data_IF_435400781275
#
_entry.id   IF_435400781275
#
_cell.length_a   1.000
_cell.length_b   1.000
_cell.length_c   1.000
_cell.angle_alpha   90.00
_cell.angle_beta   90.00
_cell.angle_gamma   90.00
#
_symmetry.space_group_name_H-M   'P 1'
#
loop_
_entity.id
_entity.type
_entity.pdbx_description
1 polymer ?
#
# COMPACT_ATOMS: atom_id res chain seq x y z
N UNK A 1 -6.54 -5.09 18.91
CA UNK A 1 -5.70 -4.31 19.63
C UNK A 1 -5.02 -3.23 18.94
N UNK A 2 -5.74 -1.72 19.07
CA UNK A 2 -5.54 -0.63 17.87
C UNK A 2 -3.59 -0.21 18.73
N UNK A 3 -3.04 -0.22 18.05
CA UNK A 3 -1.81 0.02 18.08
C UNK A 3 -1.43 1.53 18.76
N UNK A 4 -1.63 2.10 19.41
CA UNK A 4 -1.16 3.56 19.62
C UNK A 4 -0.11 4.11 18.82
N UNK A 5 -0.36 5.09 17.97
CA UNK A 5 0.72 5.84 17.09
C UNK A 5 1.75 6.39 18.38
N UNK A 6 3.11 5.88 18.18
CA UNK A 6 4.17 6.08 18.69
C UNK A 6 4.50 8.15 18.51
N UNK A 7 5.04 8.51 19.84
CA UNK A 7 5.17 9.91 19.31
C UNK A 7 6.85 9.76 18.06
N UNK A 8 7.29 8.91 18.01
CA UNK A 8 8.18 8.54 17.06
C UNK A 8 7.84 8.09 15.82
N UNK A 9 8.15 8.82 14.91
CA UNK A 9 7.75 8.40 13.55
C UNK A 9 8.84 7.66 12.86
N UNK A 10 8.74 6.22 12.63
CA UNK A 10 10.37 5.59 12.25
C UNK A 10 10.07 5.43 10.63
N UNK A 11 11.28 6.35 10.13
CA UNK A 11 11.25 6.30 8.96
C UNK A 11 12.18 5.29 8.16
N UNK A 12 13.18 4.30 8.80
CA UNK A 12 14.04 3.37 8.87
C UNK A 12 13.82 2.29 9.70
N UNK A 13 14.06 0.86 9.09
CA UNK A 13 14.48 -0.16 9.88
C UNK A 13 15.19 -1.04 9.58
N UNK A 14 16.10 -1.88 9.89
CA UNK A 14 16.74 -2.98 9.15
C UNK A 14 16.16 -4.91 9.09
N UNK A 15 15.23 -4.88 10.68
CA UNK A 15 15.01 -6.52 10.91
C UNK A 15 14.02 -6.81 10.73
N UNK A 16 12.79 -5.83 10.63
CA UNK A 16 11.26 -5.72 10.29
C UNK A 16 10.93 -6.98 10.87
N UNK A 17 11.23 -8.17 9.74
CA UNK A 17 10.88 -9.57 9.67
C UNK A 17 11.36 -10.41 11.04
N UNK A 18 12.65 -9.69 11.63
CA UNK A 18 13.19 -10.62 12.67
C UNK A 18 13.45 -9.70 13.71
N UNK A 19 12.72 -9.43 15.05
CA UNK A 19 12.90 -8.19 16.12
C UNK A 19 13.72 -8.89 16.84
N UNK A 20 14.91 -8.45 18.02
CA UNK A 20 15.49 -8.70 18.88
C UNK A 20 14.76 -8.49 19.87
N UNK A 21 15.22 -9.30 20.84
CA UNK A 21 14.79 -9.11 22.29
C UNK A 21 15.99 -8.26 22.88
N UNK A 22 16.01 -8.40 24.37
CA UNK A 22 16.68 -7.41 25.60
C UNK A 22 18.47 -8.42 25.17
N UNK A 23 19.48 -7.41 25.60
CA UNK A 23 20.64 -7.28 25.17
C UNK A 23 21.22 -8.17 23.75
N UNK A 24 20.12 -7.39 22.61
CA UNK A 24 20.77 -7.95 21.53
C UNK A 24 21.84 -6.11 21.29
N UNK A 25 22.66 -7.06 20.48
CA UNK A 25 24.04 -6.33 19.71
C UNK A 25 23.82 -5.75 18.57
N UNK A 26 23.99 -4.34 18.08
CA UNK A 26 24.92 -4.01 16.83
C UNK A 26 26.19 -3.64 16.42
N UNK A 27 26.50 -4.46 15.70
CA UNK A 27 28.15 -4.53 15.89
C UNK A 27 28.85 -4.49 14.50
N UNK A 28 30.02 -3.49 14.57
CA UNK A 28 30.65 -3.35 13.32
C UNK A 28 31.89 -3.87 13.30
N UNK A 29 31.98 -5.21 12.93
CA UNK A 29 33.47 -6.12 12.46
C UNK A 29 34.58 -5.55 11.94
N UNK A 30 35.49 -5.61 12.00
CA UNK A 30 37.06 -5.35 11.76
C UNK A 30 37.11 -6.10 10.23
N UNK A 31 36.06 -6.60 9.95
CA UNK A 31 36.18 -7.57 8.44
C UNK A 31 35.28 -6.37 7.66
N UNK A 32 34.40 -5.48 8.23
CA UNK A 32 33.99 -4.46 7.70
C UNK A 32 32.30 -5.04 7.71
N UNK A 33 31.70 -5.82 8.15
CA UNK A 33 30.34 -6.02 8.36
C UNK A 33 29.47 -5.65 9.25
N UNK A 34 28.27 -5.39 9.49
CA UNK A 34 27.45 -4.43 10.54
C UNK A 34 26.32 -5.60 10.51
N UNK A 35 26.64 -6.11 11.99
CA UNK A 35 25.77 -7.15 12.10
C UNK A 35 24.90 -6.57 13.44
N UNK A 36 23.40 -7.16 13.28
CA UNK A 36 22.59 -7.20 14.27
C UNK A 36 22.97 -8.33 14.83
N UNK A 37 22.46 -8.72 16.12
CA UNK A 37 22.62 -10.13 16.86
C UNK A 37 21.25 -10.38 17.83
N UNK A 38 20.68 -11.15 18.31
CA UNK A 38 20.16 -11.62 19.41
C UNK A 38 21.17 -11.72 20.51
N UNK A 39 21.27 -12.10 22.06
CA UNK A 39 21.54 -12.02 23.01
C UNK A 39 22.30 -13.50 23.20
N UNK A 40 22.27 -14.81 22.24
CA UNK A 40 22.44 -15.42 22.21
C UNK A 40 23.58 -15.44 21.36
N UNK A 41 23.59 -14.44 20.45
CA UNK A 41 24.44 -14.43 19.47
C UNK A 41 24.19 -15.01 18.14
N UNK A 42 23.14 -15.29 18.15
CA UNK A 42 22.09 -15.65 16.30
C UNK A 42 22.18 -14.03 15.55
N UNK A 43 22.60 -14.07 14.56
CA UNK A 43 22.47 -12.86 14.12
C UNK A 43 20.64 -12.94 13.64
N UNK A 44 20.41 -11.84 13.78
CA UNK A 44 19.11 -11.30 13.44
C UNK A 44 19.07 -10.74 11.76
N UNK A 45 19.71 -9.69 11.38
CA UNK A 45 20.55 -9.30 10.58
C UNK A 45 21.36 -8.53 10.47
N UNK A 46 21.87 -8.58 9.10
CA UNK A 46 23.79 -8.30 8.64
C UNK A 46 23.76 -7.20 7.37
N UNK A 47 25.01 -6.78 7.16
CA UNK A 47 24.91 -5.72 5.52
C UNK A 47 25.65 -6.85 4.65
N UNK A 48 25.78 -8.01 4.63
CA UNK A 48 26.84 -8.70 4.49
C UNK A 48 28.55 -8.41 3.29
N UNK A 49 28.66 -7.42 4.27
CA UNK A 49 29.76 -6.66 3.65
C UNK A 49 31.05 -7.27 3.94
N UNK A 50 30.92 -8.33 4.69
CA UNK A 50 32.49 -8.97 5.35
C UNK A 50 33.26 -9.01 4.07
N UNK A 51 34.65 -8.73 4.04
CA UNK A 51 35.72 -8.60 3.44
C UNK A 51 35.86 -7.63 1.59
N UNK A 52 34.80 -6.83 2.29
CA UNK A 52 34.47 -6.42 0.71
C UNK A 52 34.84 -4.85 1.14
N UNK A 53 36.03 -4.38 1.74
CA UNK A 53 36.79 -3.44 1.59
C UNK A 53 35.86 -2.01 2.79
N UNK A 54 34.71 -2.70 3.18
CA UNK A 54 34.06 -1.83 4.27
C UNK A 54 35.10 -1.50 5.55
N UNK A 55 35.23 -0.14 5.65
CA UNK A 55 35.85 -0.03 7.24
C UNK A 55 35.17 1.41 7.59
N UNK A 56 34.08 1.57 7.27
CA UNK A 56 33.44 2.54 8.08
C UNK A 56 31.72 2.46 7.62
N UNK A 57 31.09 2.97 9.02
CA UNK A 57 29.61 3.05 9.38
C UNK A 57 29.66 4.83 9.37
N UNK A 58 28.74 5.09 8.77
CA UNK A 58 28.38 6.79 9.26
C UNK A 58 26.80 7.05 8.67
N UNK A 59 26.49 7.89 9.90
CA UNK A 59 25.01 8.43 9.33
C UNK A 59 25.31 9.75 9.30
N UNK A 60 24.42 10.17 7.46
CA UNK A 60 24.85 11.22 7.29
C UNK A 60 23.61 12.84 7.38
N UNK A 61 23.99 13.81 7.53
CA UNK A 61 23.15 14.47 7.83
C UNK A 61 21.85 14.57 7.08
N UNK A 62 21.57 13.53 6.03
CA UNK A 62 20.24 14.10 5.36
C UNK A 62 19.88 12.12 5.97
N UNK A 63 19.88 11.99 6.95
CA UNK A 63 19.99 10.78 7.32
C UNK A 63 19.88 8.94 6.87
N UNK A 64 20.94 9.46 5.66
CA UNK A 64 20.98 8.05 5.05
C UNK A 64 22.00 7.43 6.21
N UNK A 65 21.98 6.15 5.97
CA UNK A 65 23.10 4.85 6.98
C UNK A 65 23.93 4.82 5.89
N UNK A 66 25.34 5.08 5.58
CA UNK A 66 26.09 4.37 4.72
C UNK A 66 27.19 3.74 4.86
N UNK A 67 27.73 2.85 4.84
CA UNK A 67 29.20 2.28 4.35
C UNK A 67 30.08 2.62 3.27
N UNK A 68 31.00 3.11 3.84
CA UNK A 68 31.94 3.78 3.15
C UNK A 68 33.58 2.63 2.92
N UNK A 69 33.52 2.67 2.19
CA UNK A 69 35.10 1.83 1.39
C UNK A 69 35.96 2.48 1.74
N UNK A 70 37.64 1.70 1.77
CA UNK A 70 38.81 1.98 1.91
C UNK A 70 39.18 3.02 0.53
N UNK A 71 38.75 2.46 -0.57
CA UNK A 71 38.57 2.91 -2.20
C UNK A 71 37.97 4.10 -2.24
N UNK A 72 38.35 5.07 -2.60
CA UNK A 72 37.64 6.56 -3.24
C UNK A 72 36.54 6.35 -4.13
N UNK A 73 35.45 6.44 -4.16
CA UNK A 73 34.49 6.54 -4.73
C UNK A 73 33.59 5.22 -4.70
N UNK A 74 33.36 4.53 -3.51
CA UNK A 74 32.36 3.02 -3.66
C UNK A 74 31.57 3.57 -1.99
N UNK A 75 30.49 4.52 -2.19
CA UNK A 75 29.58 4.16 -0.84
C UNK A 75 28.54 3.57 -1.65
N UNK A 76 28.10 2.12 -0.15
CA UNK A 76 26.94 1.38 -0.65
C UNK A 76 25.80 2.04 0.35
N UNK A 77 24.40 2.62 0.06
CA UNK A 77 23.47 2.85 0.79
C UNK A 77 22.98 2.14 1.53
N UNK A 78 22.63 2.08 2.69
CA UNK A 78 21.40 0.90 3.36
C UNK A 78 20.10 1.59 2.83
N UNK A 79 19.22 0.46 2.29
CA UNK A 79 18.07 0.95 1.71
C UNK A 79 17.10 0.15 2.17
N UNK A 80 15.77 0.78 2.88
CA UNK A 80 14.96 -0.38 3.51
C UNK A 80 14.02 -0.78 2.52
N UNK A 81 13.91 -2.24 2.58
CA UNK A 81 13.16 -3.12 1.71
C UNK A 81 12.00 -3.70 2.51
N UNK A 82 11.06 -3.64 1.30
CA UNK A 82 9.45 -4.09 2.08
C UNK A 82 9.68 -5.29 2.00
N UNK A 83 10.25 -6.32 1.79
CA UNK A 83 10.07 -7.44 1.75
C UNK A 83 11.29 -7.91 1.69
N UNK A 84 11.73 -9.31 2.38
CA UNK A 84 13.25 -9.99 2.88
C UNK A 84 13.24 -11.74 1.97
N UNK A 85 11.85 -11.58 0.85
CA UNK A 85 12.53 -12.77 -0.01
C UNK A 85 11.54 -12.82 -1.39
N UNK A 86 10.57 -11.57 -2.09
CA UNK A 86 9.89 -11.37 -3.26
C UNK A 86 9.27 -10.33 -3.42
N UNK A 87 9.62 -9.64 -5.03
CA UNK A 87 9.31 -8.16 -5.09
C UNK A 87 8.66 -8.57 -6.43
N UNK A 88 7.85 -9.60 -6.46
CA UNK A 88 7.43 -10.11 -8.23
C UNK A 88 5.95 -9.54 -8.28
N UNK A 89 5.54 -8.43 -8.32
CA UNK A 89 4.21 -7.50 -8.10
C UNK A 89 3.57 -8.32 -6.71
N UNK A 90 3.34 -7.61 -5.35
CA UNK A 90 2.20 -7.46 -4.40
C UNK A 90 1.01 -6.50 -4.80
N UNK A 91 -0.23 -6.85 -4.54
CA UNK A 91 -1.24 -6.13 -5.12
C UNK A 91 -1.41 -4.74 -5.12
N UNK A 92 -0.54 -3.42 -5.16
CA UNK A 92 0.24 -2.41 -5.44
C UNK A 92 1.18 -2.14 -6.10
N UNK A 93 1.73 -3.05 -7.34
CA UNK A 93 2.49 -2.77 -7.96
C UNK A 93 1.96 -1.38 -8.88
N UNK A 94 3.28 -0.82 -9.06
CA UNK A 94 2.85 0.56 -9.72
C UNK A 94 2.79 -0.09 -11.26
N UNK A 95 2.12 -0.05 -11.82
CA UNK A 95 1.78 -0.47 -13.54
C UNK A 95 1.94 0.07 -14.57
N UNK A 96 2.99 0.69 -14.53
CA UNK A 96 3.63 1.06 -16.05
C UNK A 96 4.90 1.76 -15.45
N UNK A 97 6.23 1.57 -16.52
CA UNK A 97 7.58 1.72 -16.62
C UNK A 97 7.67 3.32 -16.06
N UNK A 98 7.23 3.55 -14.76
CA UNK A 98 7.80 4.46 -14.20
C UNK A 98 9.61 4.75 -14.33
N UNK A 99 10.30 5.67 -14.96
CA UNK A 99 11.51 5.58 -14.70
C UNK A 99 11.80 6.34 -13.16
N UNK A 100 10.90 7.35 -12.95
CA UNK A 100 11.33 8.59 -11.87
C UNK A 100 10.14 8.84 -11.30
N UNK A 101 9.51 8.59 -9.95
CA UNK A 101 8.75 9.41 -9.10
C UNK A 101 9.30 10.09 -8.10
N UNK A 102 9.04 11.42 -8.10
CA UNK A 102 9.90 12.20 -7.18
C UNK A 102 8.69 12.63 -5.99
N UNK A 103 8.48 12.78 -4.69
CA UNK A 103 8.19 13.93 -3.87
C UNK A 103 8.59 14.65 -3.37
N UNK A 104 7.82 15.81 -3.87
CA UNK A 104 8.48 17.30 -3.79
C UNK A 104 7.47 18.35 -2.86
N UNK A 105 8.43 19.15 -2.32
CA UNK A 105 7.57 20.15 -1.04
C UNK A 105 8.42 21.62 -1.44
N UNK A 106 7.31 22.49 -2.11
CA UNK A 106 8.32 23.82 -2.37
C UNK A 106 7.30 25.07 -1.88
N UNK A 107 7.65 26.14 -1.30
CA UNK A 107 6.81 27.07 -0.76
C UNK A 107 5.87 27.51 -2.12
N UNK A 108 4.83 27.97 -1.93
CA UNK A 108 3.96 28.51 -2.80
C UNK A 108 4.54 30.22 -3.06
N UNK A 109 4.95 31.00 -2.38
CA UNK A 109 5.32 32.21 -2.16
C UNK A 109 6.86 31.84 -1.94
N UNK A 110 7.49 33.16 -1.87
CA UNK A 110 8.86 33.63 -1.71
C UNK A 110 8.63 34.07 -0.02
N UNK A 111 7.60 34.23 1.03
CA UNK A 111 7.21 34.53 1.98
C UNK A 111 7.67 32.85 2.64
N UNK A 112 6.70 31.97 1.79
CA UNK A 112 6.91 30.02 2.98
C UNK A 112 5.75 30.22 3.84
N UNK A 113 4.84 31.03 3.65
CA UNK A 113 3.73 30.84 4.64
C UNK A 113 2.53 29.15 3.86
N UNK A 114 2.76 28.71 2.86
CA UNK A 114 2.10 27.93 2.41
C UNK A 114 3.39 27.00 1.89
N UNK A 115 3.14 25.32 1.83
CA UNK A 115 3.76 24.95 0.57
C UNK A 115 3.04 23.35 0.21
N UNK A 116 3.42 23.49 -1.45
CA UNK A 116 2.77 22.76 -1.94
C UNK A 116 3.29 21.23 -2.17
N UNK A 117 2.79 20.26 -1.27
CA UNK A 117 3.08 18.67 -2.01
C UNK A 117 2.62 18.45 -3.48
N UNK A 118 4.18 18.07 -3.95
CA UNK A 118 3.78 17.14 -5.15
C UNK A 118 4.35 16.30 -5.42
N UNK A 119 3.88 15.17 -6.37
CA UNK A 119 3.97 14.17 -6.98
C UNK A 119 4.67 14.01 -8.19
N UNK A 120 5.68 14.21 -8.71
CA UNK A 120 6.33 14.17 -10.40
C UNK A 120 6.87 13.05 -10.47
N UNK A 121 6.07 12.29 -11.95
CA UNK A 121 6.14 11.42 -12.53
C UNK A 121 6.84 11.19 -13.65
N UNK A 122 7.44 10.75 -13.98
CA UNK A 122 7.64 10.25 -15.83
C UNK A 122 7.96 9.08 -16.01
N UNK A 123 7.43 8.60 -17.27
CA UNK A 123 7.67 7.50 -17.81
C UNK A 123 8.66 7.35 -18.26
N UNK A 124 8.82 5.91 -18.45
CA UNK A 124 10.15 5.53 -19.07
C UNK A 124 10.52 5.85 -20.63
N UNK A 125 9.21 5.75 -21.28
CA UNK A 125 9.61 5.37 -22.65
C UNK A 125 8.39 6.68 -23.49
N UNK A 126 8.07 7.46 -22.54
CA UNK A 126 7.14 8.83 -23.53
C UNK A 126 7.43 10.06 -22.55
N UNK A 127 7.41 11.03 -23.36
CA UNK A 127 7.66 12.43 -22.57
C UNK A 127 6.37 12.75 -21.81
N UNK A 128 5.17 12.07 -21.78
CA UNK A 128 4.09 11.80 -20.94
C UNK A 128 5.23 11.85 -19.05
N UNK A 129 4.81 13.65 -18.49
CA UNK A 129 4.96 13.58 -17.12
C UNK A 129 4.36 14.23 -16.84
N UNK A 130 4.04 14.01 -15.55
CA UNK A 130 3.03 14.78 -14.86
C UNK A 130 3.42 15.09 -13.18
N UNK A 131 2.30 15.65 -13.14
CA UNK A 131 2.41 16.03 -11.51
C UNK A 131 1.23 16.39 -10.66
N UNK A 132 0.96 14.96 -9.65
CA UNK A 132 -0.37 15.21 -8.58
C UNK A 132 0.17 16.03 -7.63
N UNK A 133 -0.82 16.95 -7.28
CA UNK A 133 -1.15 17.89 -5.91
C UNK A 133 -1.29 17.43 -5.07
N UNK A 134 -0.95 16.87 -3.81
CA UNK A 134 -1.00 15.98 -2.80
C UNK A 134 -1.52 17.05 -1.65
N UNK A 135 -1.18 17.78 -1.49
CA UNK A 135 -1.98 19.02 -0.12
C UNK A 135 -1.25 20.04 -0.17
N UNK A 136 -1.64 20.44 0.71
CA UNK A 136 -0.76 22.40 0.95
C UNK A 136 -1.01 22.58 2.31
N UNK A 137 0.22 22.19 3.30
CA UNK A 137 -0.08 22.62 4.86
C UNK A 137 0.30 23.79 4.44
N UNK A 138 0.01 25.10 5.69
CA UNK A 138 0.12 26.18 5.78
C UNK A 138 1.13 26.46 6.70
N UNK A 139 2.57 25.66 7.00
CA UNK A 139 3.87 25.62 7.72
C UNK A 139 4.67 24.80 6.56
N UNK A 140 5.77 25.07 6.91
CA UNK A 140 7.15 24.48 6.43
C UNK A 140 7.25 23.34 6.74
N UNK A 141 7.19 22.44 4.85
CA UNK A 141 6.48 20.61 5.12
C UNK A 141 8.23 20.42 3.64
N UNK A 142 8.79 20.95 3.74
CA UNK A 142 9.90 20.42 3.90
C UNK A 142 10.51 18.76 4.65
N UNK A 143 10.11 18.72 5.62
CA UNK A 143 10.01 17.35 6.65
C UNK A 143 9.12 16.71 5.54
N UNK A 144 8.50 16.11 4.74
CA UNK A 144 7.99 15.40 4.52
C UNK A 144 7.97 14.17 3.66
N UNK A 145 7.53 12.94 4.21
CA UNK A 145 7.74 11.81 3.73
C UNK A 145 6.31 11.02 2.94
N UNK A 146 6.81 10.06 2.22
CA UNK A 146 5.69 9.16 1.53
C UNK A 146 5.63 8.13 2.13
N UNK A 147 4.66 6.76 2.86
CA UNK A 147 4.67 5.92 3.36
C UNK A 147 3.21 4.88 2.65
N UNK A 148 4.16 3.90 2.41
CA UNK A 148 2.99 2.78 2.52
C UNK A 148 2.49 2.27 3.49
N UNK A 149 2.00 2.25 4.22
CA UNK A 149 1.25 1.95 5.39
C UNK A 149 0.49 0.68 5.47
N UNK A 150 0.45 0.22 6.80
CA UNK A 150 0.51 -1.31 7.05
C UNK A 150 -1.16 -1.74 6.70
N UNK A 151 -1.71 -0.35 6.75
CA UNK A 151 -3.25 -0.22 6.12
C UNK A 151 -3.17 -0.87 4.88
N UNK A 152 -2.44 -0.48 3.96
CA UNK A 152 -2.08 -0.78 2.68
C UNK A 152 -2.31 0.88 2.14
N UNK A 153 -2.71 1.38 2.71
CA UNK A 153 -2.73 3.18 2.44
C UNK A 153 -1.52 3.56 2.00
N UNK A 154 -1.52 4.66 1.21
CA UNK A 154 -0.23 5.70 0.62
C UNK A 154 -0.77 7.11 1.55
N UNK A 155 0.23 7.30 2.68
CA UNK A 155 0.06 8.79 2.98
C UNK A 155 1.23 9.70 3.37
N UNK A 156 0.90 10.86 3.40
CA UNK A 156 2.15 11.87 3.55
C UNK A 156 2.11 11.84 5.24
N UNK A 157 3.41 11.83 5.24
CA UNK A 157 3.41 12.52 6.86
C UNK A 157 4.30 13.63 6.64
N UNK A 158 3.74 15.02 7.32
CA UNK A 158 4.25 16.15 7.59
C UNK A 158 4.66 16.45 8.97
N UNK A 159 6.20 16.79 9.50
CA UNK A 159 6.59 17.41 10.61
C UNK A 159 6.62 18.68 10.50
N UNK A 160 5.61 19.67 11.58
CA UNK A 160 5.48 21.16 11.48
C UNK A 160 6.42 21.73 12.91
N UNK A 161 7.90 21.75 12.95
CA UNK A 161 8.65 22.39 13.48
C UNK A 161 8.55 23.23 14.55
N UNK A 162 7.10 24.01 14.46
CA UNK A 162 7.20 25.45 15.12
C UNK A 162 5.90 24.56 16.01
N UNK A 163 5.63 23.30 16.56
CA UNK A 163 4.86 22.74 17.48
C UNK A 163 5.43 21.87 18.25
N UNK A 164 5.26 21.51 19.62
CA UNK A 164 5.65 20.58 20.40
C UNK A 164 4.84 19.68 20.87
N UNK A 165 3.88 19.37 20.35
CA UNK A 165 2.38 18.16 20.68
C UNK A 165 1.84 18.45 19.36
N UNK A 166 1.64 17.02 18.59
CA UNK A 166 1.03 16.70 18.20
C UNK A 166 2.10 17.48 16.09
N UNK A 167 3.25 17.57 16.20
CA UNK A 167 4.06 18.02 15.69
C UNK A 167 4.04 17.44 14.12
N UNK A 168 3.81 15.96 14.12
CA UNK A 168 3.34 15.22 13.02
C UNK A 168 1.61 14.90 12.71
N UNK A 169 1.71 15.48 11.18
CA UNK A 169 0.27 15.23 10.73
C UNK A 169 0.15 14.46 9.14
N UNK A 170 -0.80 14.14 9.10
CA UNK A 170 -1.08 13.29 7.92
C UNK A 170 -2.06 14.09 7.16
N UNK A 171 -0.71 14.76 6.29
CA UNK A 171 -1.65 16.02 5.28
C UNK A 171 -1.82 15.29 3.90
N UNK A 172 -1.81 13.99 3.86
CA UNK A 172 -2.38 13.25 2.70
C UNK A 172 -2.73 12.16 2.55
N UNK A 173 -3.61 11.43 2.34
CA UNK A 173 -3.80 10.21 2.47
C UNK A 173 -4.62 9.60 1.10
N UNK A 174 -4.17 8.92 0.23
CA UNK A 174 -4.66 8.09 -0.85
C UNK A 174 -6.05 7.57 -0.56
N UNK A 175 -6.36 7.13 0.26
CA UNK A 175 -7.66 5.91 0.63
C UNK A 175 -8.19 7.23 1.78
N UNK A 176 -9.15 8.49 1.76
CA UNK A 176 -9.37 9.19 2.43
C UNK A 176 -10.67 9.05 3.22
N UNK A 177 -10.50 9.16 4.99
CA UNK A 177 -12.33 9.18 5.07
C UNK A 177 -13.40 10.76 4.47
N UNK A 178 -12.19 11.57 5.28
CA UNK A 178 -13.48 12.50 5.10
C UNK A 178 -13.33 13.97 4.35
N UNK A 179 -12.13 13.71 3.65
CA UNK A 179 -11.71 14.11 2.74
C UNK A 179 -10.98 14.01 1.11
N UNK A 180 -11.93 12.73 0.82
CA UNK A 180 -11.46 12.37 -0.18
C UNK A 180 -11.21 13.12 -1.96
N UNK A 181 -9.96 13.87 -1.72
CA UNK A 181 -9.58 14.14 -3.56
C UNK A 181 -9.44 13.30 -4.21
N UNK A 182 -8.82 12.24 -3.71
CA UNK A 182 -8.62 10.81 -5.13
C UNK A 182 -9.36 9.62 -4.40
N UNK A 183 -9.33 9.40 -3.57
CA UNK A 183 -10.21 8.03 -3.06
C UNK A 183 -10.85 7.83 -1.77
N UNK A 184 -11.65 7.16 -1.75
CA UNK A 184 -12.22 6.48 -0.08
C UNK A 184 -11.82 5.14 0.30
N UNK A 185 -12.05 5.32 1.61
CA UNK A 185 -11.37 4.30 2.44
C UNK A 185 -12.07 2.93 1.86
N UNK A 186 -13.40 3.01 1.25
CA UNK A 186 -13.98 1.79 0.14
C UNK A 186 -13.47 1.36 -0.53
N UNK A 187 -12.12 1.70 -1.00
CA UNK A 187 -11.39 1.40 -2.23
C UNK A 187 -10.21 0.50 -1.90
N UNK A 188 -9.99 -0.03 -0.79
CA UNK A 188 -8.96 -0.65 0.11
C UNK A 188 -9.73 -1.51 0.07
N UNK A 189 -8.91 -3.29 -0.55
CA UNK A 189 -9.64 -4.50 -0.44
C UNK A 189 -10.58 -5.16 0.58
N UNK A 190 -9.36 -4.94 1.52
CA UNK A 190 -9.79 -5.67 3.08
C UNK A 190 -10.70 -4.65 3.81
N UNK A 191 -10.99 -2.79 3.54
CA UNK A 191 -11.82 -1.91 4.10
C UNK A 191 -12.76 -2.96 5.29
N UNK A 192 -13.87 -3.69 4.47
CA UNK A 192 -14.88 -4.31 5.03
C UNK A 192 -14.33 -6.08 5.04
N UNK A 193 -13.16 -6.10 5.48
CA UNK A 193 -12.70 -7.42 5.35
C UNK A 193 -12.32 -8.73 4.25
N UNK A 194 -12.54 -9.83 4.33
CA UNK A 194 -12.52 -10.89 3.44
C UNK A 194 -14.09 -10.67 2.68
N UNK A 195 -15.32 -10.10 2.72
CA UNK A 195 -16.01 -9.77 2.38
C UNK A 195 -17.51 -9.21 3.02
N UNK A 196 -17.87 -7.88 2.51
CA UNK A 196 -18.22 -6.72 3.13
C UNK A 196 -18.77 -5.80 1.83
N UNK A 197 -20.14 -4.78 2.04
CA UNK A 197 -20.14 -3.89 1.27
C UNK A 197 -19.96 -2.31 2.32
N UNK A 198 -19.26 -1.66 1.48
CA UNK A 198 -18.49 -0.22 1.92
C UNK A 198 -19.02 0.65 1.35
N UNK A 199 -20.27 1.34 2.44
CA UNK A 199 -21.16 2.75 1.72
C UNK A 199 -20.52 4.05 2.88
N UNK A 200 -20.23 4.89 2.06
CA UNK A 200 -19.77 6.41 2.70
C UNK A 200 -18.61 5.68 3.97
N UNK A 201 -17.40 5.23 3.66
CA UNK A 201 -16.26 4.58 4.33
C UNK A 201 -16.94 3.78 5.76
N UNK A 202 -17.96 3.45 5.46
CA UNK A 202 -18.62 2.20 6.63
C UNK A 202 -19.24 1.02 6.25
N UNK A 203 -19.20 0.02 7.01
CA UNK A 203 -19.10 -1.66 6.54
C UNK A 203 -20.39 -1.93 7.04
N UNK A 204 -21.25 -3.01 5.69
CA UNK A 204 -22.31 -3.70 6.69
C UNK A 204 -21.84 -5.09 6.08
N UNK A 205 -22.55 -5.92 6.87
CA UNK A 205 -22.37 -7.15 6.98
C UNK A 205 -22.65 -7.98 5.22
N UNK A 206 -21.99 -9.13 5.27
CA UNK A 206 -22.39 -9.84 4.16
C UNK A 206 -22.55 -11.43 4.31
N UNK A 207 -23.69 -11.74 3.25
CA UNK A 207 -24.26 -13.45 3.86
C UNK A 207 -23.20 -14.16 3.81
N UNK A 208 -23.28 -15.15 4.73
CA UNK A 208 -22.71 -16.56 5.22
C UNK A 208 -21.61 -16.91 3.90
N UNK A 209 -20.50 -17.91 4.55
CA UNK A 209 -19.32 -17.84 3.60
C UNK A 209 -19.94 -19.11 3.45
N UNK A 210 -19.59 -19.84 1.65
CA UNK A 210 -20.14 -21.23 1.25
C UNK A 210 -19.37 -22.55 1.78
N UNK A 211 -20.08 -23.52 2.15
CA UNK A 211 -19.09 -24.68 2.91
C UNK A 211 -19.18 -25.33 1.81
N UNK A 212 -19.74 -25.41 0.73
CA UNK A 212 -20.07 -26.54 -0.12
C UNK A 212 -20.19 -25.83 -1.80
N UNK A 213 -19.26 -26.45 -2.50
CA UNK A 213 -19.20 -26.37 -3.83
C UNK A 213 -20.24 -26.38 -4.93
N UNK A 214 -21.22 -27.67 -4.49
CA UNK A 214 -22.40 -28.08 -5.41
C UNK A 214 -22.82 -26.84 -6.02
N UNK A 215 -23.57 -27.18 -7.00
CA UNK A 215 -24.82 -26.15 -7.60
C UNK A 215 -26.07 -26.13 -6.87
N UNK A 216 -26.60 -27.41 -6.35
CA UNK A 216 -27.24 -27.31 -5.23
C UNK A 216 -27.22 -27.09 -4.35
N UNK A 217 -26.12 -26.71 -3.60
CA UNK A 217 -25.92 -26.50 -2.20
C UNK A 217 -26.01 -24.70 -1.90
N UNK A 218 -25.88 -24.20 -3.02
CA UNK A 218 -25.82 -22.50 -3.21
C UNK A 218 -27.29 -22.00 -4.02
N UNK A 219 -27.44 -20.50 -3.64
CA UNK A 219 -28.01 -19.90 -4.44
C UNK A 219 -27.15 -18.82 -4.87
N UNK A 220 -27.43 -17.98 -5.72
CA UNK A 220 -26.81 -16.53 -6.05
C UNK A 220 -27.21 -15.57 -5.38
N UNK A 221 -26.89 -14.81 -4.81
CA UNK A 221 -27.20 -13.51 -3.91
C UNK A 221 -27.28 -12.24 -4.83
N UNK A 222 -28.32 -11.60 -5.73
CA UNK A 222 -28.17 -10.52 -5.94
C UNK A 222 -27.75 -9.24 -5.28
N UNK A 223 -26.75 -8.52 -5.31
CA UNK A 223 -26.04 -7.35 -4.95
C UNK A 223 -26.24 -5.82 -6.04
N UNK A 224 -27.46 -4.90 -5.75
CA UNK A 224 -27.35 -3.84 -6.86
C UNK A 224 -26.66 -2.93 -6.63
N UNK A 225 -26.21 -2.22 -7.61
CA UNK A 225 -25.57 -0.78 -7.04
C UNK A 225 -24.20 -1.23 -6.59
N UNK A 226 -23.10 -1.63 -6.85
CA UNK A 226 -21.97 -2.71 -6.18
C UNK A 226 -20.63 -2.55 -7.65
N UNK A 227 -19.77 -2.42 -7.15
CA UNK A 227 -18.40 -2.61 -7.81
C UNK A 227 -17.30 -3.51 -7.17
N UNK A 228 -16.93 -4.37 -7.79
CA UNK A 228 -15.99 -5.11 -7.17
C UNK A 228 -14.16 -4.01 -7.83
N UNK A 229 -13.25 -4.22 -7.09
CA UNK A 229 -12.01 -3.59 -7.30
C UNK A 229 -11.81 -3.66 -8.87
N UNK A 230 -11.82 -5.17 -8.82
CA UNK A 230 -11.31 -5.37 -10.37
C UNK A 230 -12.05 -4.64 -11.72
N UNK A 231 -13.10 -4.44 -11.17
CA UNK A 231 -13.53 -3.47 -12.22
C UNK A 231 -12.90 -1.80 -12.42
N UNK A 232 -11.96 -1.48 -12.28
CA UNK A 232 -11.07 -0.48 -12.20
C UNK A 232 -10.26 -0.41 -13.05
N UNK A 233 -9.60 -1.93 -12.55
CA UNK A 233 -7.88 -2.18 -13.24
C UNK A 233 -7.88 -3.03 -14.16
N UNK A 234 -9.15 -3.79 -14.62
CA UNK A 234 -10.00 -4.48 -15.89
C UNK A 234 -10.86 -3.78 -16.66
N UNK A 235 -10.80 -4.04 -17.84
CA UNK A 235 -12.29 -3.89 -18.85
C UNK A 235 -13.15 -5.54 -18.19
N UNK A 236 -12.67 -6.15 -18.22
CA UNK A 236 -13.39 -7.23 -17.99
C UNK A 236 -13.81 -7.87 -19.63
N UNK A 237 -14.27 -9.81 -19.01
CA UNK A 237 -14.68 -10.21 -20.39
C UNK A 237 -15.81 -9.50 -20.70
N UNK A 238 -15.67 -9.11 -22.17
CA UNK A 238 -17.35 -9.37 -22.76
C UNK A 238 -18.00 -10.45 -23.19
N UNK A 239 -18.98 -11.23 -22.54
CA UNK A 239 -19.61 -12.23 -22.13
C UNK A 239 -21.04 -11.79 -21.63
N UNK A 240 -22.32 -12.81 -22.54
CA UNK A 240 -23.33 -12.57 -21.55
C UNK A 240 -23.10 -12.98 -20.09
N UNK A 241 -24.28 -12.37 -19.48
CA UNK A 241 -24.57 -12.39 -18.07
C UNK A 241 -24.90 -14.01 -17.75
N UNK A 242 -25.55 -14.95 -18.31
CA UNK A 242 -25.68 -16.35 -18.09
C UNK A 242 -24.27 -16.73 -18.60
N UNK A 243 -23.45 -16.66 -19.57
CA UNK A 243 -22.33 -17.12 -19.61
C UNK A 243 -20.75 -16.86 -18.51
N UNK A 244 -21.31 -15.89 -18.43
CA UNK A 244 -20.51 -15.25 -16.74
C UNK A 244 -21.10 -16.59 -15.36
N UNK A 245 -22.31 -16.57 -15.44
CA UNK A 245 -22.89 -17.03 -14.08
C UNK A 245 -22.19 -18.42 -14.62
N UNK A 246 -22.66 -18.93 -15.70
CA UNK A 246 -22.06 -20.66 -15.78
C UNK A 246 -20.67 -20.89 -15.38
N UNK A 247 -19.69 -20.04 -16.19
CA UNK A 247 -18.37 -20.07 -15.82
C UNK A 247 -18.04 -19.97 -14.20
N UNK A 248 -19.08 -19.42 -13.51
CA UNK A 248 -18.81 -19.14 -11.55
C UNK A 248 -19.22 -20.75 -11.11
N UNK A 249 -20.41 -20.67 -11.73
CA UNK A 249 -20.74 -21.49 -10.83
C UNK A 249 -19.68 -23.11 -11.39
N UNK A 250 -19.54 -23.68 -12.58
CA UNK A 250 -18.39 -24.67 -12.85
C UNK A 250 -17.40 -24.41 -12.08
N UNK A 251 -16.69 -23.94 -11.27
CA UNK A 251 -15.53 -23.12 -10.58
C UNK A 251 -15.73 -22.62 -9.62
N UNK A 252 -15.23 -24.41 -8.45
CA UNK A 252 -14.96 -24.28 -6.82
C UNK A 252 -14.77 -22.88 -6.31
N UNK A 253 -13.51 -22.35 -6.94
CA UNK A 253 -13.09 -21.20 -6.48
C UNK A 253 -13.60 -19.86 -6.49
N UNK A 254 -14.50 -19.86 -7.54
CA UNK A 254 -14.92 -18.54 -7.45
C UNK A 254 -16.40 -18.70 -6.68
N UNK A 255 -15.90 -17.38 -5.68
CA UNK A 255 -17.17 -17.05 -4.62
C UNK A 255 -18.27 -16.05 -5.47
N UNK A 256 -18.20 -15.73 -6.37
CA UNK A 256 -19.16 -14.68 -6.76
C UNK A 256 -18.87 -14.25 -8.48
N UNK A 257 -19.46 -13.78 -9.03
CA UNK A 257 -19.31 -12.67 -10.24
C UNK A 257 -20.19 -11.30 -10.37
N UNK A 258 -19.19 -10.25 -11.24
CA UNK A 258 -20.09 -9.14 -11.00
C UNK A 258 -20.27 -8.70 -12.89
N UNK A 259 -21.14 -7.81 -13.01
CA UNK A 259 -21.37 -7.62 -14.08
C UNK A 259 -22.05 -6.36 -14.49
N UNK A 260 -21.26 -5.70 -15.42
CA UNK A 260 -22.26 -4.40 -15.15
C UNK A 260 -22.97 -4.86 -16.67
N UNK A 261 -24.14 -4.35 -16.31
CA UNK A 261 -25.21 -4.51 -17.53
C UNK A 261 -25.52 -3.36 -18.76
N UNK A 262 -24.92 -2.32 -18.40
CA UNK A 262 -24.82 -0.71 -19.68
C UNK A 262 -23.54 -1.47 -20.36
N UNK A 263 -22.73 -1.77 -20.24
CA UNK A 263 -21.33 -2.35 -21.11
C UNK A 263 -21.15 -4.38 -21.60
N UNK A 264 -21.91 -4.95 -20.78
CA UNK A 264 -21.70 -6.01 -20.98
C UNK A 264 -20.79 -6.52 -20.43
N UNK A 265 -20.45 -6.05 -19.29
CA UNK A 265 -18.58 -6.79 -18.80
C UNK A 265 -19.04 -7.35 -18.05
N UNK A 266 -18.04 -8.84 -17.63
CA UNK A 266 -18.18 -9.61 -16.66
C UNK A 266 -16.43 -9.66 -15.85
N UNK A 267 -16.60 -9.71 -14.32
CA UNK A 267 -15.70 -10.36 -13.94
C UNK A 267 -15.97 -11.51 -12.97
N UNK A 268 -15.17 -12.60 -12.50
CA UNK A 268 -15.33 -13.15 -12.19
C UNK A 268 -14.44 -13.42 -11.06
N UNK A 269 -15.14 -13.35 -9.41
CA UNK A 269 -14.14 -12.97 -8.47
C UNK A 269 -14.04 -14.63 -7.17
N UNK A 270 -12.81 -14.57 -7.27
CA UNK A 270 -12.17 -15.62 -6.22
C UNK A 270 -12.50 -15.04 -5.02
N UNK A 271 -11.91 -13.91 -4.98
CA UNK A 271 -11.78 -13.30 -3.17
C UNK A 271 -12.92 -12.37 -3.47
N UNK A 272 -13.97 -11.64 -2.91
CA UNK A 272 -15.14 -11.24 -2.72
C UNK A 272 -14.47 -9.55 -2.33
N UNK A 273 -13.61 -9.55 -1.17
CA UNK A 273 -13.27 -8.56 -0.43
C UNK A 273 -14.15 -7.28 0.01
N UNK A 274 -13.62 -6.02 -0.23
CA UNK A 274 -14.80 -5.14 0.36
C UNK A 274 -15.49 -4.83 -1.53
N UNK A 275 -16.73 -4.63 -1.06
CA UNK A 275 -17.35 -4.25 -2.17
C UNK A 275 -17.87 -2.92 -1.76
N UNK A 276 -18.01 -1.81 -3.30
CA UNK A 276 -18.18 -0.86 -2.93
C UNK A 276 -19.61 -0.30 -3.66
N UNK A 277 -20.24 0.31 -2.91
CA UNK A 277 -21.05 0.87 -3.12
C UNK A 277 -21.23 1.77 -4.68
N UNK A 278 -22.19 2.00 -5.50
CA UNK A 278 -22.46 3.00 -6.55
C UNK A 278 -23.96 3.05 -6.59
N UNK A 279 -23.75 4.32 -7.38
CA UNK A 279 -25.16 4.96 -7.65
C UNK A 279 -25.51 4.37 -9.02
N UNK A 280 -24.82 3.84 -9.89
CA UNK A 280 -25.13 3.33 -10.79
C UNK A 280 -26.04 1.52 -10.75
N UNK A 281 -27.25 1.30 -10.22
CA UNK A 281 -27.94 0.01 -10.51
C UNK A 281 -27.52 -0.88 -11.10
N UNK A 282 -27.44 -0.46 -12.49
CA UNK A 282 -26.99 -1.64 -13.39
C UNK A 282 -25.86 -2.42 -12.74
N UNK A 283 -24.75 -1.65 -12.65
CA UNK A 283 -23.80 -2.74 -11.87
C UNK A 283 -23.88 -3.73 -10.92
N UNK A 284 -24.10 -4.77 -10.62
CA UNK A 284 -24.57 -5.77 -9.69
C UNK A 284 -23.62 -7.11 -9.65
N UNK A 285 -23.36 -7.40 -8.58
CA UNK A 285 -22.95 -8.41 -7.96
C UNK A 285 -23.79 -9.37 -7.79
N UNK A 286 -23.38 -10.86 -7.88
CA UNK A 286 -23.94 -11.95 -7.91
C UNK A 286 -23.04 -12.84 -6.98
N UNK A 287 -23.26 -13.20 -5.70
CA UNK A 287 -22.36 -13.75 -4.49
C UNK A 287 -22.91 -15.17 -4.73
N UNK A 288 -22.62 -16.22 -4.42
CA UNK A 288 -22.65 -17.51 -3.74
C UNK A 288 -23.28 -17.75 -2.73
N UNK A 289 -24.28 -17.91 -2.12
CA UNK A 289 -24.84 -18.18 -0.90
C UNK A 289 -25.56 -19.46 -0.29
N UNK A 290 -25.21 -19.57 1.02
CA UNK A 290 -25.86 -21.37 1.03
C UNK A 290 -27.29 -20.79 0.76
N UNK A 291 -28.12 -21.95 0.72
CA UNK A 291 -29.42 -22.12 0.68
C UNK A 291 -30.14 -22.47 1.82
N UNK A 292 -29.94 -22.03 3.00
CA UNK A 292 -30.62 -21.99 4.05
C UNK A 292 -31.85 -21.56 4.23
#
# INVERSE_FOLDING_TARGET
MMRSESLFQWVWEANRGNPVGENATLTFGTNGNLVLAHANGKVAWQTNTANKGVVGFKLLPNGNMVLHNSKAGAVSKLVSRASEKENKDGPYSLMNSLVLVTLNSAPETDEGHAYDLTLEYQEANSSSSGTFFLGRPKYNSTSTFLRLGIDGNVKLYTYNDKVDIGAWEVTFALFDRDNSIWETECQLPERCGTFGLCEDSQCSCAPEKLTSCDAKSFHYYKVEGVDHFSSKYTSGAAVKENDCAKKCTSDCKCLGYFFKQDTSRCWIAYDLKTLTKVANSTHVGYIKAPNH
#
